data_IF_422621547659
#
_entry.id   IF_422621547659
#
_cell.length_a   1.000
_cell.length_b   1.000
_cell.length_c   1.000
_cell.angle_alpha   90.00
_cell.angle_beta   90.00
_cell.angle_gamma   90.00
#
_symmetry.space_group_name_H-M   'P 1'
#
loop_
_entity.id
_entity.type
_entity.pdbx_description
1 polymer ?
#
# COMPACT_ATOMS: atom_id res chain seq x y z
N UNK A 1 -62.24 -12.19 -35.31
CA UNK A 1 -61.15 -13.34 -35.40
C UNK A 1 -59.45 -12.32 -35.38
N UNK A 2 -59.72 -12.02 -33.80
CA UNK A 2 -58.40 -11.15 -33.90
C UNK A 2 -57.98 -11.94 -32.52
N UNK A 3 -56.60 -12.37 -32.60
CA UNK A 3 -55.15 -12.88 -31.83
C UNK A 3 -54.01 -12.08 -32.25
N UNK A 4 -53.30 -11.28 -30.62
CA UNK A 4 -52.74 -10.62 -30.46
C UNK A 4 -51.51 -11.12 -30.46
N UNK A 5 -50.39 -10.70 -31.03
CA UNK A 5 -49.01 -10.76 -31.29
C UNK A 5 -48.12 -10.91 -30.20
N UNK A 6 -47.96 -12.38 -29.70
CA UNK A 6 -46.87 -12.44 -29.17
C UNK A 6 -45.19 -11.53 -29.22
N UNK A 7 -44.59 -11.23 -28.15
CA UNK A 7 -43.23 -11.13 -28.73
C UNK A 7 -42.40 -11.92 -28.91
N UNK A 8 -41.47 -12.57 -29.76
CA UNK A 8 -40.75 -13.20 -29.49
C UNK A 8 -39.61 -12.76 -28.59
N UNK A 9 -38.74 -13.62 -27.51
CA UNK A 9 -37.87 -13.29 -26.75
C UNK A 9 -36.45 -13.33 -27.79
N UNK A 10 -35.76 -12.06 -27.24
CA UNK A 10 -34.14 -11.60 -27.21
C UNK A 10 -33.53 -12.76 -27.42
N UNK A 11 -33.04 -12.84 -28.31
CA UNK A 11 -31.55 -14.51 -27.85
C UNK A 11 -30.90 -13.47 -27.07
N UNK A 12 -30.67 -14.12 -25.67
CA UNK A 12 -29.11 -13.67 -24.85
C UNK A 12 -28.44 -14.30 -25.68
N UNK A 13 -27.43 -13.78 -26.59
CA UNK A 13 -25.98 -13.77 -26.91
C UNK A 13 -25.23 -13.46 -25.73
N UNK A 14 -25.25 -14.64 -25.20
CA UNK A 14 -23.66 -14.46 -24.06
C UNK A 14 -22.84 -13.54 -24.29
N UNK A 15 -22.13 -13.04 -24.19
CA UNK A 15 -20.37 -12.74 -24.25
C UNK A 15 -19.42 -14.03 -25.05
N UNK A 16 -19.15 -14.12 -25.57
CA UNK A 16 -18.11 -15.43 -25.51
C UNK A 16 -16.67 -14.52 -25.41
N UNK A 17 -16.92 -15.26 -23.68
CA UNK A 17 -15.53 -14.51 -23.07
C UNK A 17 -14.23 -16.04 -23.97
N UNK A 18 -12.99 -15.68 -23.67
CA UNK A 18 -12.03 -16.33 -24.33
C UNK A 18 -11.83 -16.96 -23.20
N UNK A 19 -11.79 -18.54 -23.63
CA UNK A 19 -11.70 -19.58 -22.54
C UNK A 19 -10.79 -19.46 -21.75
N UNK A 20 -10.58 -19.46 -20.57
CA UNK A 20 -9.70 -19.36 -19.54
C UNK A 20 -8.74 -20.85 -19.04
N UNK A 21 -7.45 -20.66 -19.81
CA UNK A 21 -6.72 -22.09 -19.93
C UNK A 21 -6.81 -21.92 -18.31
N UNK A 22 -6.64 -23.05 -17.71
CA UNK A 22 -6.47 -23.71 -16.12
C UNK A 22 -7.01 -22.18 -15.34
N UNK A 23 -8.03 -21.46 -15.74
CA UNK A 23 -8.78 -20.46 -14.93
C UNK A 23 -7.95 -19.05 -14.90
N UNK A 24 -6.92 -18.69 -15.63
CA UNK A 24 -6.38 -17.24 -15.87
C UNK A 24 -6.87 -16.69 -17.05
N UNK A 25 -7.09 -15.80 -17.25
CA UNK A 25 -7.36 -15.27 -18.45
C UNK A 25 -6.40 -13.98 -19.05
N UNK A 26 -5.94 -13.84 -19.74
CA UNK A 26 -4.86 -12.87 -20.39
C UNK A 26 -5.56 -12.00 -21.33
N UNK A 27 -4.68 -10.28 -21.64
CA UNK A 27 -5.10 -10.40 -23.01
C UNK A 27 -3.83 -10.29 -24.15
N UNK A 28 -4.15 -9.39 -25.34
CA UNK A 28 -3.42 -9.90 -26.27
C UNK A 28 -2.06 -9.66 -26.08
N UNK A 29 -1.70 -8.81 -25.10
CA UNK A 29 -0.37 -8.54 -24.49
C UNK A 29 0.48 -9.80 -23.80
N UNK A 30 -0.35 -10.51 -23.40
CA UNK A 30 0.31 -11.41 -22.17
C UNK A 30 -0.17 -11.15 -20.60
N UNK A 31 -0.60 -10.14 -20.79
CA UNK A 31 -0.71 -9.60 -19.36
C UNK A 31 -1.78 -10.15 -18.63
N UNK A 32 -1.88 -10.23 -17.21
CA UNK A 32 -2.96 -11.13 -16.63
C UNK A 32 -4.30 -9.98 -16.54
N UNK A 33 -5.60 -10.61 -16.78
CA UNK A 33 -6.75 -9.74 -16.50
C UNK A 33 -7.64 -10.36 -15.64
N UNK A 34 -7.47 -11.41 -15.18
CA UNK A 34 -8.18 -11.74 -14.15
C UNK A 34 -7.95 -13.46 -14.15
N UNK A 35 -7.98 -13.77 -12.74
CA UNK A 35 -8.06 -15.39 -12.35
C UNK A 35 -8.22 -16.43 -10.92
N UNK A 36 -8.63 -17.01 -11.50
CA UNK A 36 -8.61 -17.90 -9.73
C UNK A 36 -7.68 -17.48 -8.93
N UNK A 37 -7.67 -17.22 -7.59
CA UNK A 37 -6.78 -17.38 -6.72
C UNK A 37 -5.40 -18.38 -6.74
N UNK A 38 -5.90 -19.71 -6.94
CA UNK A 38 -5.17 -20.76 -6.91
C UNK A 38 -3.95 -20.11 -8.30
N UNK A 39 -4.56 -20.04 -9.79
CA UNK A 39 -3.80 -19.78 -10.58
C UNK A 39 -3.55 -18.67 -10.36
N UNK A 40 -3.22 -17.41 -10.24
CA UNK A 40 -2.69 -16.31 -9.78
C UNK A 40 -1.43 -16.50 -8.89
N UNK A 41 -1.64 -17.47 -8.18
CA UNK A 41 -0.57 -17.86 -7.54
C UNK A 41 0.41 -18.62 -8.09
N UNK A 42 -0.15 -19.75 -9.03
CA UNK A 42 0.58 -20.19 -10.12
C UNK A 42 1.59 -19.49 -11.33
N UNK A 43 0.95 -17.96 -11.50
CA UNK A 43 1.57 -17.47 -12.08
C UNK A 43 2.29 -16.34 -11.55
N UNK A 44 2.41 -16.51 -10.35
CA UNK A 44 3.32 -15.74 -9.33
C UNK A 44 4.67 -16.33 -8.99
N UNK A 45 4.90 -17.78 -9.23
CA UNK A 45 5.70 -18.80 -8.78
C UNK A 45 5.98 -19.57 -9.91
N UNK A 46 5.67 -19.37 -11.02
CA UNK A 46 5.87 -20.25 -12.39
C UNK A 46 7.49 -20.18 -12.79
N UNK A 47 7.68 -20.91 -13.28
CA UNK A 47 9.34 -21.39 -13.39
C UNK A 47 9.39 -20.97 -14.79
N UNK A 48 8.26 -20.89 -16.08
CA UNK A 48 9.03 -20.46 -17.40
C UNK A 48 8.85 -18.77 -17.01
N UNK A 49 7.90 -18.11 -16.92
CA UNK A 49 7.88 -16.46 -16.85
C UNK A 49 8.33 -15.67 -15.65
N UNK A 50 8.89 -15.32 -15.62
CA UNK A 50 9.63 -14.52 -14.16
C UNK A 50 9.04 -12.98 -14.83
N UNK A 51 8.28 -12.46 -14.15
CA UNK A 51 7.90 -11.07 -13.94
C UNK A 51 7.25 -10.39 -12.70
N UNK A 52 8.46 -9.54 -12.44
CA UNK A 52 8.51 -9.12 -11.32
C UNK A 52 7.61 -7.64 -11.10
N UNK A 53 7.18 -7.53 -12.32
CA UNK A 53 5.89 -6.27 -12.19
C UNK A 53 4.73 -6.54 -11.46
N UNK A 54 4.34 -8.26 -11.98
CA UNK A 54 3.01 -8.59 -11.47
C UNK A 54 3.61 -9.12 -9.72
N UNK A 55 4.71 -9.62 -9.87
CA UNK A 55 5.10 -9.96 -8.14
C UNK A 55 4.77 -8.81 -7.42
N UNK A 56 5.44 -7.54 -7.80
CA UNK A 56 5.54 -6.31 -6.89
C UNK A 56 3.42 -6.00 -6.92
N UNK A 57 2.84 -5.94 -7.99
CA UNK A 57 1.78 -5.76 -8.02
C UNK A 57 1.01 -6.68 -7.07
N UNK A 58 0.92 -7.57 -7.15
CA UNK A 58 0.13 -9.20 -6.84
C UNK A 58 0.08 -8.79 -5.15
N UNK A 59 1.72 -8.66 -4.49
CA UNK A 59 1.65 -8.62 -3.47
C UNK A 59 1.36 -7.33 -2.57
N UNK A 60 1.21 -5.92 -3.51
CA UNK A 60 0.91 -4.77 -3.10
C UNK A 60 -1.03 -4.72 -2.80
N UNK A 61 -1.42 -6.08 -3.54
CA UNK A 61 -2.96 -5.80 -3.33
C UNK A 61 -3.66 -7.20 -3.24
N UNK A 62 -2.84 -8.28 -2.92
CA UNK A 62 -3.17 -9.45 -2.70
C UNK A 62 -4.83 -9.53 -1.67
N UNK A 63 -4.33 -8.54 -0.16
CA UNK A 63 -5.42 -7.95 0.68
C UNK A 63 -6.73 -8.27 0.37
N UNK A 64 -6.81 -7.36 -0.82
CA UNK A 64 -8.35 -7.11 -1.25
C UNK A 64 -9.14 -8.05 -1.85
N UNK A 65 -8.14 -9.50 -1.52
CA UNK A 65 -9.09 -10.47 -2.62
C UNK A 65 -8.73 -12.05 -2.11
N UNK A 66 -7.69 -11.86 -1.16
CA UNK A 66 -7.29 -13.01 -0.27
C UNK A 66 -7.24 -12.72 0.91
N UNK A 67 -6.59 -13.69 2.13
CA UNK A 67 -6.15 -13.59 3.64
C UNK A 67 -4.94 -13.81 3.08
N UNK A 68 -3.96 -13.33 4.09
CA UNK A 68 -2.61 -13.62 4.89
C UNK A 68 -1.91 -15.13 4.48
N UNK A 69 -2.78 -15.83 5.66
CA UNK A 69 -3.19 -17.16 6.16
C UNK A 69 -3.23 -18.17 4.72
N UNK A 70 -4.35 -17.64 3.71
CA UNK A 70 -4.27 -18.26 2.66
C UNK A 70 -3.66 -18.00 1.92
N UNK A 71 -2.69 -17.12 1.68
CA UNK A 71 -1.52 -16.98 0.20
C UNK A 71 -0.64 -17.57 1.11
N UNK A 72 -0.74 -17.36 2.56
CA UNK A 72 0.53 -18.44 2.67
C UNK A 72 0.47 -19.89 2.57
N UNK A 73 -0.74 -20.36 2.81
CA UNK A 73 -0.75 -21.71 2.69
C UNK A 73 -0.48 -22.26 1.43
N UNK A 74 -1.60 -21.38 0.41
CA UNK A 74 -1.25 -22.10 -1.39
C UNK A 74 0.07 -21.59 -1.74
N UNK A 75 1.28 -21.05 -0.95
CA UNK A 75 2.77 -20.73 -1.09
C UNK A 75 3.07 -22.19 -0.72
N UNK A 76 3.10 -22.66 0.28
CA UNK A 76 3.57 -23.61 0.83
C UNK A 76 3.02 -25.09 0.29
N UNK A 77 1.46 -25.53 0.07
CA UNK A 77 1.09 -26.19 -0.69
C UNK A 77 1.91 -26.50 -2.05
N UNK A 78 1.81 -25.37 -2.77
CA UNK A 78 2.56 -25.14 -4.31
C UNK A 78 4.28 -25.56 -3.95
N UNK A 79 5.00 -25.27 -3.22
CA UNK A 79 6.34 -26.05 -2.78
C UNK A 79 6.10 -27.60 -2.13
N UNK A 80 5.55 -27.67 -1.80
CA UNK A 80 5.38 -29.28 -1.31
C UNK A 80 4.73 -30.54 -2.57
N UNK A 81 3.81 -29.34 -3.20
CA UNK A 81 3.59 -30.31 -4.49
C UNK A 81 4.83 -30.52 -5.37
N UNK A 82 5.78 -29.66 -5.59
CA UNK A 82 6.76 -29.29 -6.61
C UNK A 82 7.67 -30.54 -6.12
N UNK A 83 8.00 -30.92 -4.84
CA UNK A 83 8.39 -31.56 -4.35
C UNK A 83 8.31 -33.27 -4.61
N UNK A 84 6.93 -33.24 -4.33
CA UNK A 84 6.05 -34.63 -4.59
C UNK A 84 6.70 -35.66 -5.85
N UNK A 85 6.97 -34.08 -7.13
CA UNK A 85 7.08 -34.96 -8.39
C UNK A 85 8.12 -35.17 -8.70
N UNK A 86 8.86 -35.06 -7.88
CA UNK A 86 10.66 -35.52 -8.42
C UNK A 86 11.10 -34.06 -8.54
N UNK A 87 12.34 -33.56 -7.88
CA UNK A 87 13.31 -32.50 -8.34
C UNK A 87 13.80 -32.13 -9.40
N UNK A 88 12.81 -32.00 -10.49
CA UNK A 88 13.32 -31.28 -11.86
C UNK A 88 13.88 -29.83 -11.65
N UNK A 89 14.85 -29.41 -12.39
CA UNK A 89 15.79 -28.00 -12.35
C UNK A 89 13.96 -27.14 -12.65
N UNK A 90 13.50 -27.33 -13.31
CA UNK A 90 11.89 -26.20 -13.52
C UNK A 90 11.13 -26.45 -12.20
N UNK A 91 11.09 -27.69 -11.24
CA UNK A 91 10.20 -27.87 -9.83
C UNK A 91 11.04 -26.70 -9.16
N UNK A 92 12.53 -27.15 -8.55
CA UNK A 92 13.65 -26.44 -7.99
C UNK A 92 13.78 -24.76 -8.53
N UNK A 93 13.54 -24.65 -9.60
CA UNK A 93 13.13 -23.22 -9.94
C UNK A 93 11.43 -22.73 -9.17
N UNK A 94 10.86 -23.44 -9.16
CA UNK A 94 9.61 -23.18 -8.78
C UNK A 94 9.38 -23.02 -6.95
N UNK A 95 10.39 -23.90 -6.66
CA UNK A 95 10.33 -23.48 -5.36
C UNK A 95 11.48 -22.53 -4.72
N UNK A 96 12.23 -22.25 -5.75
CA UNK A 96 13.06 -21.06 -5.40
C UNK A 96 12.59 -19.62 -5.35
N UNK A 97 11.61 -19.59 -6.40
CA UNK A 97 10.35 -19.12 -6.63
C UNK A 97 9.50 -18.64 -5.53
N UNK A 98 8.68 -19.52 -4.99
CA UNK A 98 8.28 -19.48 -3.93
C UNK A 98 9.29 -18.87 -2.47
N UNK A 99 10.53 -19.47 -2.51
CA UNK A 99 10.96 -18.87 -0.89
C UNK A 99 11.24 -16.80 -1.22
N UNK A 100 11.57 -16.85 -2.33
CA UNK A 100 11.75 -15.86 -2.89
C UNK A 100 10.93 -14.57 -2.77
N UNK A 101 9.44 -14.98 -3.19
CA UNK A 101 8.16 -14.15 -2.75
C UNK A 101 8.03 -14.14 -1.49
N UNK A 102 8.07 -14.86 -0.62
CA UNK A 102 8.23 -14.75 1.11
C UNK A 102 9.49 -13.59 0.96
N UNK A 103 10.79 -13.59 0.95
CA UNK A 103 11.58 -12.75 0.97
C UNK A 103 11.03 -11.43 0.29
N UNK A 104 10.57 -11.17 -0.67
CA UNK A 104 9.79 -9.87 -1.24
C UNK A 104 9.04 -9.81 -0.03
N UNK A 105 8.13 -10.21 0.22
CA UNK A 105 7.14 -10.00 1.21
C UNK A 105 7.84 -9.25 2.64
N UNK A 106 8.73 -9.97 3.46
CA UNK A 106 8.92 -9.61 4.71
C UNK A 106 10.08 -8.12 4.37
N UNK A 107 10.71 -7.97 2.81
CA UNK A 107 11.26 -6.76 2.86
C UNK A 107 10.88 -5.97 2.50
N UNK A 108 9.46 -5.58 1.51
CA UNK A 108 9.06 -4.35 1.07
C UNK A 108 8.14 -4.50 2.52
N UNK A 109 8.56 -3.45 3.60
CA UNK A 109 8.28 -3.09 4.23
C UNK A 109 6.58 -2.27 5.18
N UNK A 110 6.30 -2.50 3.04
CA UNK A 110 4.36 -1.47 3.29
C UNK A 110 3.71 -3.06 2.79
N UNK A 111 4.09 -4.35 2.65
CA UNK A 111 3.21 -5.48 2.40
C UNK A 111 2.38 -5.82 3.93
N UNK A 112 3.46 -6.45 4.64
CA UNK A 112 3.37 -6.21 6.08
C UNK A 112 2.87 -5.13 7.11
N UNK A 113 1.85 -4.94 7.64
CA UNK A 113 1.43 -4.24 8.96
C UNK A 113 1.83 -4.69 9.75
N UNK A 114 1.74 -4.38 11.16
CA UNK A 114 1.91 -4.59 12.55
C UNK A 114 0.77 -5.99 12.71
N UNK A 115 -0.28 -6.18 12.32
CA UNK A 115 -1.46 -7.15 12.96
C UNK A 115 -0.54 -8.31 12.10
N UNK A 116 0.00 -8.27 11.54
CA UNK A 116 0.60 -9.12 9.83
C UNK A 116 1.63 -10.19 10.72
N UNK A 117 2.49 -9.18 11.34
CA UNK A 117 4.05 -9.65 12.25
C UNK A 117 3.74 -11.16 12.60
N UNK A 118 2.38 -11.83 12.89
CA UNK A 118 2.45 -13.16 13.24
C UNK A 118 3.12 -14.11 12.37
N UNK A 119 2.93 -13.79 10.81
CA UNK A 119 3.45 -14.36 9.87
C UNK A 119 4.65 -14.73 9.81
N UNK A 120 5.79 -14.28 10.36
CA UNK A 120 7.28 -14.25 9.98
C UNK A 120 7.44 -15.43 10.89
N UNK A 121 6.72 -15.99 12.01
CA UNK A 121 7.08 -17.00 12.84
C UNK A 121 6.92 -18.35 12.40
N UNK A 122 5.93 -18.60 11.37
CA UNK A 122 5.28 -19.48 10.30
C UNK A 122 6.19 -19.58 8.87
N UNK A 123 6.57 -17.97 8.72
CA UNK A 123 7.11 -18.04 7.35
C UNK A 123 8.80 -18.80 7.77
N UNK A 124 9.58 -18.06 9.24
CA UNK A 124 11.00 -18.87 9.72
C UNK A 124 10.65 -20.42 9.86
N UNK A 125 9.14 -20.63 10.69
CA UNK A 125 9.75 -22.18 10.67
C UNK A 125 9.06 -22.81 9.20
N UNK A 126 8.84 -22.85 8.16
CA UNK A 126 8.86 -22.93 6.81
C UNK A 126 10.16 -23.54 6.59
N UNK A 127 10.91 -21.96 6.36
CA UNK A 127 12.31 -21.84 6.13
C UNK A 127 13.53 -23.18 6.49
N UNK A 128 12.98 -23.12 7.88
CA UNK A 128 13.96 -24.33 8.40
C UNK A 128 13.16 -25.22 8.61
N UNK A 129 12.54 -25.95 7.40
CA UNK A 129 12.06 -27.29 7.30
C UNK A 129 12.96 -28.01 6.55
N UNK A 130 12.90 -29.73 6.64
CA UNK A 130 14.01 -29.85 6.27
C UNK A 130 14.02 -30.20 4.21
N UNK A 131 13.04 -29.78 4.18
CA UNK A 131 12.87 -29.68 2.50
C UNK A 131 13.34 -27.77 2.07
N UNK A 132 13.20 -26.99 2.77
CA UNK A 132 13.52 -26.00 2.60
C UNK A 132 14.91 -25.32 2.61
N UNK A 133 15.18 -26.14 3.47
CA UNK A 133 17.03 -25.60 4.10
C UNK A 133 18.17 -26.06 3.16
N UNK A 134 17.59 -26.77 2.09
CA UNK A 134 18.24 -27.51 1.11
C UNK A 134 18.87 -25.90 0.28
N UNK A 135 17.84 -24.97 -0.25
CA UNK A 135 17.98 -23.96 -0.58
C UNK A 135 18.85 -22.85 0.00
N UNK A 136 19.83 -21.52 -0.85
CA UNK A 136 20.60 -21.32 -0.09
C UNK A 136 19.43 -20.16 0.24
N UNK A 137 18.30 -19.44 -0.63
CA UNK A 137 17.23 -18.50 -0.60
C UNK A 137 17.04 -18.77 0.91
N UNK A 138 16.33 -20.32 1.25
CA UNK A 138 15.77 -20.04 3.00
C UNK A 138 16.54 -19.48 4.19
N UNK A 139 17.99 -19.82 3.83
CA UNK A 139 18.76 -19.25 4.43
C UNK A 139 18.58 -17.39 5.22
N UNK A 140 18.87 -16.91 3.45
CA UNK A 140 19.21 -15.61 3.69
C UNK A 140 17.29 -14.96 4.13
N UNK A 141 16.28 -15.68 3.72
CA UNK A 141 15.11 -15.25 4.37
C UNK A 141 14.68 -15.55 5.80
N UNK A 142 15.78 -16.80 6.51
CA UNK A 142 15.59 -16.26 7.90
C UNK A 142 15.95 -15.38 8.51
N UNK A 143 17.40 -14.85 7.87
CA UNK A 143 18.26 -13.46 8.27
C UNK A 143 17.26 -12.45 8.27
N UNK A 144 16.76 -12.22 6.97
CA UNK A 144 15.84 -11.50 6.89
C UNK A 144 14.63 -10.81 7.19
N UNK A 145 13.97 -12.07 7.90
CA UNK A 145 12.99 -12.47 9.06
C UNK A 145 13.54 -11.74 10.56
N UNK A 146 15.17 -11.97 10.43
CA UNK A 146 15.65 -11.79 12.09
C UNK A 146 15.79 -10.58 12.38
N UNK A 147 16.69 -9.77 10.90
CA UNK A 147 16.27 -8.49 10.86
C UNK A 147 15.43 -7.45 10.79
N UNK A 148 14.31 -7.87 10.17
CA UNK A 148 12.87 -7.65 10.18
C UNK A 148 11.84 -7.08 11.38
N UNK A 149 12.60 -8.43 12.32
CA UNK A 149 11.72 -8.51 13.87
C UNK A 149 12.72 -7.33 14.78
N UNK A 150 14.53 -7.20 14.32
CA UNK A 150 14.72 -6.39 15.18
C UNK A 150 14.47 -4.59 15.03
N UNK A 151 14.40 -4.62 13.51
CA UNK A 151 13.42 -3.26 12.74
C UNK A 151 12.25 -2.98 13.59
N UNK A 152 11.50 -3.85 13.74
CA UNK A 152 10.03 -3.40 14.24
C UNK A 152 10.40 -2.96 15.73
N UNK A 153 11.21 -3.33 16.39
CA UNK A 153 11.82 -3.09 17.99
C UNK A 153 12.39 -1.38 17.77
N UNK A 154 13.17 -1.30 17.02
CA UNK A 154 14.58 -0.20 16.53
C UNK A 154 13.23 0.75 15.98
N UNK A 155 12.70 0.64 15.81
CA UNK A 155 11.81 1.95 14.65
C UNK A 155 12.11 3.18 14.98
N UNK A 156 12.86 3.77 14.96
CA UNK A 156 13.08 5.48 15.26
C UNK A 156 14.15 6.24 14.87
N UNK A 157 14.45 5.66 13.45
CA UNK A 157 15.81 6.31 12.64
C UNK A 157 15.30 6.74 11.07
N UNK A 158 14.21 8.46 11.33
CA UNK A 158 14.34 8.51 9.86
C UNK A 158 15.55 8.86 8.97
N UNK A 159 15.72 8.02 7.65
CA UNK A 159 16.61 8.33 6.66
C UNK A 159 16.85 10.36 7.22
N UNK A 160 18.16 10.39 7.74
CA UNK A 160 18.21 12.22 8.07
C UNK A 160 18.79 12.77 6.69
N UNK A 161 18.27 13.50 5.78
CA UNK A 161 18.68 14.51 4.56
C UNK A 161 20.60 14.86 5.33
N UNK A 162 21.52 14.77 4.67
CA UNK A 162 22.32 15.78 5.36
C UNK A 162 22.71 17.17 5.32
N UNK A 163 21.53 17.65 4.36
CA UNK A 163 21.45 19.31 3.71
C UNK A 163 21.23 19.95 4.83
N UNK A 164 21.52 21.10 5.78
CA UNK A 164 21.75 21.61 6.67
C UNK A 164 20.04 22.72 6.74
N UNK A 165 19.44 21.95 7.44
CA UNK A 165 17.85 22.32 8.04
C UNK A 165 18.29 23.40 8.48
N UNK A 166 17.29 24.57 7.96
CA UNK A 166 17.36 25.84 8.34
C UNK A 166 16.55 26.14 9.25
N UNK A 167 17.48 27.42 10.41
CA UNK A 167 16.83 27.83 11.48
C UNK A 167 15.67 27.96 11.84
N UNK A 168 14.57 27.67 12.77
CA UNK A 168 13.47 27.49 12.97
C UNK A 168 13.44 29.17 13.16
N UNK A 169 12.08 29.99 12.84
CA UNK A 169 11.95 31.35 12.80
C UNK A 169 11.04 31.32 14.13
N UNK A 170 11.35 31.95 15.19
CA UNK A 170 10.54 31.82 15.97
C UNK A 170 9.62 33.47 16.27
N UNK A 171 8.29 33.51 16.69
CA UNK A 171 7.15 33.81 17.05
C UNK A 171 7.98 35.01 17.88
N UNK A 172 7.68 36.43 18.06
CA UNK A 172 8.36 37.45 18.81
C UNK A 172 7.08 37.52 20.07
N UNK A 173 6.85 36.72 20.93
CA UNK A 173 5.87 36.41 21.87
C UNK A 173 6.34 36.23 23.12
N UNK A 174 5.32 37.47 24.24
CA UNK A 174 5.95 37.22 25.44
C UNK A 174 5.52 36.03 26.08
N UNK A 175 6.14 35.63 27.28
CA UNK A 175 5.20 34.55 28.38
C UNK A 175 4.10 34.97 28.80
N UNK A 176 2.72 33.85 28.38
CA UNK A 176 1.59 34.09 28.57
C UNK A 176 0.63 35.00 27.09
N UNK A 177 1.47 34.95 26.59
CA UNK A 177 0.93 35.46 25.24
C UNK A 177 0.07 34.94 24.71
N UNK A 178 -1.16 34.78 23.94
CA UNK A 178 -2.26 34.08 22.95
C UNK A 178 -1.42 34.68 21.84
N UNK A 179 -0.87 33.63 21.05
CA UNK A 179 -0.67 33.55 19.33
C UNK A 179 -1.63 34.08 18.31
N UNK A 180 -0.86 35.10 17.80
CA UNK A 180 -2.15 35.30 16.74
C UNK A 180 -1.72 34.84 15.20
N UNK A 181 -2.36 34.60 14.54
CA UNK A 181 -1.54 34.44 12.92
C UNK A 181 -0.87 35.87 12.42
N UNK A 182 -1.19 37.33 12.73
CA UNK A 182 -0.08 37.82 12.43
C UNK A 182 0.59 37.68 13.42
N UNK A 183 1.65 37.38 14.82
CA UNK A 183 2.61 37.08 14.81
C UNK A 183 3.76 36.12 14.77
N UNK A 184 3.33 35.11 13.72
CA UNK A 184 4.41 34.73 12.82
C UNK A 184 4.55 34.98 11.19
N UNK A 185 5.98 34.59 10.80
CA UNK A 185 6.43 35.38 10.07
C UNK A 185 5.75 34.32 8.90
N UNK A 186 5.29 34.98 8.01
CA UNK A 186 5.24 33.38 6.69
C UNK A 186 5.21 32.74 6.15
N UNK A 187 6.81 32.44 5.67
CA UNK A 187 7.49 31.52 6.15
C UNK A 187 7.68 30.16 6.74
N UNK A 188 7.67 30.79 8.11
CA UNK A 188 7.56 29.63 9.36
C UNK A 188 6.01 29.13 9.25
N UNK A 189 5.19 29.67 8.87
CA UNK A 189 3.58 29.15 8.90
C UNK A 189 3.73 28.27 8.17
N UNK A 190 4.27 28.41 6.88
CA UNK A 190 4.50 28.05 5.35
C UNK A 190 4.99 26.53 5.71
N UNK A 191 6.10 26.42 6.46
CA UNK A 191 7.21 25.42 6.88
C UNK A 191 6.21 24.23 8.08
N UNK A 192 5.68 25.18 9.24
CA UNK A 192 5.05 24.44 9.96
C UNK A 192 3.85 23.21 9.65
N UNK A 193 3.26 24.19 8.80
CA UNK A 193 1.90 23.49 7.95
C UNK A 193 2.36 22.95 7.07
N UNK A 194 3.53 22.91 6.09
CA UNK A 194 4.20 21.73 5.41
C UNK A 194 4.45 20.61 6.46
N UNK A 195 5.65 20.65 7.18
CA UNK A 195 5.65 19.45 7.77
C UNK A 195 4.43 18.96 8.51
N UNK A 196 3.44 19.57 8.93
CA UNK A 196 1.98 18.79 9.66
C UNK A 196 1.21 18.17 8.62
N UNK A 197 0.94 18.75 7.43
CA UNK A 197 0.62 18.18 6.10
C UNK A 197 1.22 16.94 5.75
N UNK A 198 2.46 16.98 5.54
CA UNK A 198 3.50 15.83 4.83
C UNK A 198 3.91 14.80 5.85
N UNK A 199 3.64 15.24 7.35
CA UNK A 199 3.57 14.08 8.47
C UNK A 199 2.12 12.85 8.33
N UNK A 200 1.40 13.96 7.83
CA UNK A 200 -0.09 13.07 7.78
C UNK A 200 -0.02 12.58 6.17
N UNK A 201 0.08 12.88 5.39
CA UNK A 201 0.44 12.03 4.11
C UNK A 201 1.34 11.33 3.99
N UNK A 202 2.48 10.86 4.60
CA UNK A 202 3.23 9.66 5.13
C UNK A 202 2.80 8.70 6.22
N UNK A 203 1.51 8.86 6.85
CA UNK A 203 0.83 7.96 7.61
C UNK A 203 -0.13 7.69 6.93
N UNK A 204 -0.45 7.83 5.73
CA UNK A 204 -1.60 7.51 5.07
C UNK A 204 -1.01 5.66 4.13
N UNK A 205 -1.43 4.63 4.56
CA UNK A 205 -1.44 3.32 3.96
C UNK A 205 -1.89 2.86 3.13
N UNK A 206 -0.98 2.05 2.24
CA UNK A 206 -1.64 1.75 0.80
C UNK A 206 -2.65 1.06 1.14
N UNK A 207 -3.27 0.24 2.20
CA UNK A 207 -4.95 -0.49 2.41
C UNK A 207 -5.56 0.38 2.25
N UNK A 208 -5.21 1.67 3.32
CA UNK A 208 -6.51 2.67 3.06
C UNK A 208 -7.17 2.83 1.35
N UNK A 209 -6.01 3.21 1.05
CA UNK A 209 -6.50 3.44 -0.12
C UNK A 209 -7.10 2.73 -0.82
N UNK A 210 -6.75 1.18 -1.44
CA UNK A 210 -7.38 0.20 -1.31
C UNK A 210 -9.06 0.18 -1.01
N UNK A 211 -8.74 -0.03 0.45
CA UNK A 211 -10.26 -0.20 1.13
C UNK A 211 -11.25 1.11 0.58
N UNK A 212 -10.57 2.17 0.74
CA UNK A 212 -11.70 3.49 0.08
C UNK A 212 -12.01 3.49 -1.37
N UNK A 213 -11.29 2.69 -2.26
CA UNK A 213 -11.53 2.15 -3.84
C UNK A 213 -12.66 1.47 -3.41
N UNK A 214 -12.73 0.42 -2.82
CA UNK A 214 -13.61 -0.43 -2.29
C UNK A 214 -14.69 -0.10 -1.75
N UNK A 215 -14.73 0.72 -1.14
CA UNK A 215 -16.13 0.10 0.32
C UNK A 215 -16.27 2.04 0.59
N UNK A 216 -15.97 3.08 -0.10
CA UNK A 216 -16.02 4.30 -0.01
C UNK A 216 -16.17 4.75 1.10
N UNK A 217 -15.50 3.88 2.27
CA UNK A 217 -15.11 4.13 3.84
C UNK A 217 -14.33 5.99 4.18
N UNK A 218 -15.19 6.61 4.67
CA UNK A 218 -14.83 8.26 5.11
C UNK A 218 -13.74 8.72 6.03
N UNK A 219 -13.76 7.08 6.88
CA UNK A 219 -12.48 7.27 8.16
C UNK A 219 -11.28 6.85 8.22
N UNK A 220 -10.70 7.13 7.32
CA UNK A 220 -8.79 6.91 7.00
C UNK A 220 -8.21 7.99 7.37
N UNK A 221 -7.01 7.56 6.71
CA UNK A 221 -5.63 8.32 6.83
C UNK A 221 -6.04 9.35 5.56
N UNK A 222 -6.42 9.15 4.80
CA UNK A 222 -6.86 10.00 3.61
C UNK A 222 -8.23 10.29 4.34
N UNK A 223 -9.13 10.48 4.64
CA UNK A 223 -10.09 11.31 5.29
C UNK A 223 -9.37 12.20 6.81
N UNK A 224 -8.46 11.85 7.18
CA UNK A 224 -7.54 12.52 8.07
C UNK A 224 -7.07 13.74 7.18
N UNK A 225 -6.14 13.99 6.27
CA UNK A 225 -5.63 15.16 5.20
C UNK A 225 -6.49 15.24 5.11
N UNK A 226 -7.65 14.86 4.35
CA UNK A 226 -9.08 16.05 3.39
C UNK A 226 -9.29 16.83 4.64
N UNK A 227 -9.48 16.31 6.02
CA UNK A 227 -10.49 17.11 6.82
C UNK A 227 -8.97 18.03 7.72
N UNK A 228 -7.90 17.67 8.02
CA UNK A 228 -6.73 18.63 7.92
C UNK A 228 -6.54 19.86 6.90
N UNK A 229 -6.59 19.45 5.96
CA UNK A 229 -6.48 20.74 4.41
C UNK A 229 -8.38 21.39 4.61
N UNK A 230 -9.00 21.13 4.75
CA UNK A 230 -10.37 21.59 5.28
C UNK A 230 -10.25 22.79 6.30
N UNK A 231 -9.69 22.10 7.62
CA UNK A 231 -9.83 23.03 8.66
C UNK A 231 -8.89 24.13 8.92
N UNK A 232 -7.73 24.05 8.02
CA UNK A 232 -6.54 24.66 7.46
C UNK A 232 -7.47 25.88 6.37
N UNK A 233 -8.14 26.13 5.64
CA UNK A 233 -8.61 26.37 4.40
C UNK A 233 -10.22 27.30 5.75
N UNK A 234 -10.80 26.78 6.60
CA UNK A 234 -11.79 27.24 7.34
C UNK A 234 -11.21 28.03 8.23
N UNK A 235 -9.84 27.52 8.74
CA UNK A 235 -9.45 28.51 9.73
C UNK A 235 -8.55 30.04 9.17
N UNK A 236 -8.37 30.08 8.02
CA UNK A 236 -7.77 31.35 7.01
C UNK A 236 -8.91 32.26 7.25
N UNK A 237 -9.70 31.09 6.29
CA UNK A 237 -11.55 32.42 5.85
C UNK A 237 -11.90 32.95 7.23
N UNK A 238 -12.27 31.98 8.46
CA UNK A 238 -12.47 32.74 9.92
C UNK A 238 -11.12 33.74 9.76
N UNK A 239 -10.32 33.64 9.97
CA UNK A 239 -9.12 34.81 10.32
C UNK A 239 -9.47 35.68 9.37
N UNK A 240 -9.38 35.63 8.27
CA UNK A 240 -9.82 37.07 7.20
C UNK A 240 -11.08 37.77 7.72
N UNK A 241 -12.14 36.83 7.96
CA UNK A 241 -14.00 37.28 8.55
C UNK A 241 -13.68 38.12 9.49
N UNK A 242 -12.80 37.26 10.98
CA UNK A 242 -12.78 38.12 11.94
C UNK A 242 -12.01 39.43 12.45
N UNK A 243 -11.74 39.99 11.01
CA UNK A 243 -10.38 40.89 10.90
C UNK A 243 -11.52 42.35 10.57
N UNK A 244 -11.72 43.27 11.70
CA UNK A 244 -12.04 44.01 11.07
C UNK A 244 -11.78 45.33 10.31
N UNK A 245 -10.18 45.29 10.38
CA UNK A 245 -9.62 46.27 9.34
C UNK A 245 -9.08 45.38 8.04
N UNK A 246 -10.03 46.20 7.11
CA UNK A 246 -9.51 46.30 5.58
C UNK A 246 -7.89 45.82 5.31
N UNK A 247 -7.37 46.75 5.91
CA UNK A 247 -5.65 46.41 5.78
C UNK A 247 -5.19 44.94 6.16
N UNK A 248 -5.69 44.98 7.39
CA UNK A 248 -5.53 43.37 8.44
C UNK A 248 -5.72 42.27 7.55
N UNK A 249 -7.21 42.20 6.74
CA UNK A 249 -7.51 41.04 5.85
C UNK A 249 -6.69 41.16 4.62
N UNK A 250 -6.27 42.22 4.23
CA UNK A 250 -5.22 42.07 2.52
C UNK A 250 -3.71 41.71 2.83
N UNK A 251 -3.46 41.82 4.87
CA UNK A 251 -1.90 40.93 5.11
C UNK A 251 -2.39 39.19 4.86
N UNK A 252 -3.55 38.99 5.65
CA UNK A 252 -3.63 37.86 6.16
C UNK A 252 -3.95 37.21 4.70
N UNK A 253 -4.39 37.52 3.29
CA UNK A 253 -4.86 36.95 2.39
C UNK A 253 -3.12 36.83 1.12
N UNK A 254 -2.42 37.73 1.78
CA UNK A 254 -1.08 38.03 0.95
C UNK A 254 -0.24 36.76 1.89
N UNK A 255 -0.34 36.72 3.30
CA UNK A 255 0.12 35.39 3.48
C UNK A 255 -0.32 34.04 3.18
N UNK A 256 -1.56 33.81 3.18
CA UNK A 256 -1.70 32.50 2.66
C UNK A 256 -1.41 32.05 1.22
N UNK A 257 -1.21 33.21 0.47
CA UNK A 257 -0.89 33.13 -1.21
C UNK A 257 0.53 32.74 -0.69
N UNK A 258 1.30 33.15 0.05
CA UNK A 258 3.00 33.28 0.60
C UNK A 258 3.08 31.36 1.12
N UNK A 259 2.19 31.02 1.24
CA UNK A 259 1.83 29.30 1.70
C UNK A 259 1.15 28.27 0.78
N UNK A 260 0.91 29.11 -0.29
CA UNK A 260 0.79 28.24 -1.38
C UNK A 260 1.57 27.65 -2.40
#
# INVERSE_FOLDING_TARGET
MDSPNDPQPLSNQEPSYPEAKDGLLLDSDGIVKSGTLKALVERLTSHEIADPDYSKVFLATFKSFTTLDELFKLLVDRFQVQQSLGLTPEQKATQERVISTFESMVTDGDILEKEDMYILDRIKAFALSEDATSFPAAKNLVAVIEQATQRAESAKIVPTNTAPRPSPIYPNLKANQKLNLLDIEPLELARQLTLLESSLYQRVRRVECLQRAQQNQSMDGIGTVIQTSNRIADWVANSVMSSDAPHQRAIIVKTSDQCR
#
